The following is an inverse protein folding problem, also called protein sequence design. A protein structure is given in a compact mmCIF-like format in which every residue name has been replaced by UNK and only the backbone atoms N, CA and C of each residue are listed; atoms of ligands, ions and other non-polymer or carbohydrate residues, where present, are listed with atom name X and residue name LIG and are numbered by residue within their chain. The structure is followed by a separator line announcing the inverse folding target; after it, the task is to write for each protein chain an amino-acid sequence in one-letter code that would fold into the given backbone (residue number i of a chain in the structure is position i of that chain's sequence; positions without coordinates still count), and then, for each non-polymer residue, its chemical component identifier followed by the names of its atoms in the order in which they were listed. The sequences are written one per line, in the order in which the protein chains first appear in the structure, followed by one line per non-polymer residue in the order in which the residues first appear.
data_IF_946681815054
#
_entry.id   IF_946681815054
#
_cell.length_a   1.000
_cell.length_b   1.000
_cell.length_c   1.000
_cell.angle_alpha   90.00
_cell.angle_beta   90.00
_cell.angle_gamma   90.00
#
_symmetry.space_group_name_H-M   'P 1'
#
loop_
_entity.id
_entity.type
_entity.pdbx_description
1 polymer ?
#
# COMPACT_ATOMS: atom_id res chain seq x y z
N UNK A 1 10.06 -11.23 4.82
CA UNK A 1 10.14 -9.99 5.79
C UNK A 1 10.43 -10.02 7.51
N UNK A 2 9.30 -11.14 7.83
CA UNK A 2 9.47 -10.98 9.13
C UNK A 2 10.68 -10.77 10.28
N UNK A 3 11.75 -11.93 9.37
CA UNK A 3 12.90 -11.82 10.34
C UNK A 3 13.69 -10.45 9.89
N UNK A 4 13.10 -9.69 9.43
CA UNK A 4 14.09 -8.18 8.72
C UNK A 4 12.73 -7.34 10.15
N UNK A 5 12.14 -7.62 10.24
CA UNK A 5 11.05 -6.72 10.83
C UNK A 5 11.61 -6.94 12.73
N UNK A 6 11.62 -8.34 13.16
CA UNK A 6 12.32 -9.04 14.15
C UNK A 6 13.77 -8.31 14.82
N UNK A 7 14.29 -8.23 13.59
CA UNK A 7 15.68 -7.56 13.58
C UNK A 7 15.69 -5.98 13.68
N UNK A 8 14.33 -5.42 13.16
CA UNK A 8 14.52 -3.86 13.42
C UNK A 8 13.76 -3.65 14.84
N UNK A 9 12.44 -4.52 15.61
CA UNK A 9 12.39 -4.42 16.58
C UNK A 9 13.54 -4.39 17.79
N UNK A 10 14.38 -5.97 17.37
CA UNK A 10 15.49 -5.89 18.17
C UNK A 10 16.11 -4.73 18.82
N UNK A 11 16.74 -3.98 17.39
CA UNK A 11 17.72 -3.30 17.60
C UNK A 11 17.26 -1.72 18.30
N UNK A 12 15.56 -2.13 18.16
CA UNK A 12 15.15 0.01 18.73
C UNK A 12 14.48 -0.43 20.05
N UNK A 13 14.17 -2.04 20.49
CA UNK A 13 12.79 -1.93 21.79
C UNK A 13 13.61 -1.81 22.98
N UNK A 14 14.98 -1.57 22.74
CA UNK A 14 15.79 -0.25 24.15
C UNK A 14 15.55 1.03 24.09
N UNK A 15 15.27 1.22 23.01
CA UNK A 15 15.39 3.07 22.38
C UNK A 15 13.90 3.25 22.57
N UNK A 16 12.97 2.86 22.55
CA UNK A 16 11.63 3.25 21.52
C UNK A 16 10.43 2.43 22.74
N UNK A 17 9.78 3.32 23.60
CA UNK A 17 8.47 2.36 24.03
C UNK A 17 7.32 2.04 23.25
N UNK A 18 7.14 0.79 22.54
CA UNK A 18 6.29 0.13 22.19
C UNK A 18 5.11 -0.01 22.70
N UNK A 19 4.12 0.44 21.82
CA UNK A 19 2.49 0.45 22.51
C UNK A 19 2.03 -1.05 21.92
N UNK A 20 1.86 -1.93 22.17
CA UNK A 20 1.28 -2.94 21.15
C UNK A 20 -0.08 -3.29 21.56
N UNK A 21 -1.07 -3.49 20.63
CA UNK A 21 -2.45 -3.53 20.98
C UNK A 21 -2.94 -1.89 21.07
N UNK A 22 -3.08 -1.40 21.05
CA UNK A 22 -3.04 0.16 21.18
C UNK A 22 -3.62 0.94 20.25
N UNK A 23 -4.69 1.27 19.94
CA UNK A 23 -5.04 1.60 18.80
C UNK A 23 -5.43 3.31 19.02
N UNK A 24 -4.84 4.44 18.31
CA UNK A 24 -5.47 5.50 18.67
C UNK A 24 -6.77 6.46 17.79
N UNK A 25 -7.45 6.85 18.74
CA UNK A 25 -8.75 7.13 18.50
C UNK A 25 -8.96 9.01 17.91
N UNK A 26 -7.89 9.63 18.57
CA UNK A 26 -8.23 11.20 18.29
C UNK A 26 -7.03 11.37 18.59
N UNK A 27 -6.64 12.88 17.50
CA UNK A 27 -5.75 13.62 17.79
C UNK A 27 -6.33 14.94 18.08
N UNK A 28 -5.54 15.68 19.16
CA UNK A 28 -5.80 17.33 19.50
C UNK A 28 -4.47 17.76 19.05
N UNK A 29 -4.35 19.05 18.44
CA UNK A 29 -3.42 19.84 18.78
C UNK A 29 -3.81 20.92 20.44
N UNK A 30 -3.13 21.05 21.49
CA UNK A 30 -3.14 21.98 22.17
C UNK A 30 -2.67 23.63 22.61
N UNK A 31 -1.43 23.16 21.63
CA UNK A 31 -0.92 24.33 21.30
C UNK A 31 0.47 24.64 20.27
N UNK A 32 0.92 25.80 19.66
CA UNK A 32 1.23 25.61 18.38
C UNK A 32 2.38 24.17 18.70
N UNK A 33 2.88 24.00 20.09
CA UNK A 33 4.36 22.56 19.83
C UNK A 33 4.13 21.31 20.57
N UNK A 34 2.46 21.29 20.94
CA UNK A 34 2.08 19.86 21.48
C UNK A 34 1.05 19.66 21.26
N UNK A 35 1.06 18.36 21.03
CA UNK A 35 -0.35 17.26 20.57
C UNK A 35 -0.54 16.03 21.90
N UNK A 36 -2.07 15.82 21.76
CA UNK A 36 -2.57 14.87 22.86
C UNK A 36 -2.95 13.91 21.59
N UNK A 37 -3.07 12.63 21.98
CA UNK A 37 -2.99 11.29 21.31
C UNK A 37 -3.95 10.92 22.61
N UNK A 38 -5.33 10.44 21.88
CA UNK A 38 -5.82 9.52 22.74
C UNK A 38 -6.41 7.90 22.41
N UNK A 39 -6.02 6.98 22.84
CA UNK A 39 -6.21 5.96 23.00
C UNK A 39 -7.93 5.00 22.78
N UNK A 40 -8.22 4.34 22.75
CA UNK A 40 -9.31 3.51 22.07
C UNK A 40 -9.99 2.86 23.89
N UNK A 41 -8.20 2.40 24.64
CA UNK A 41 -8.89 2.20 25.63
C UNK A 41 -8.49 3.49 26.82
N UNK A 42 -8.80 4.93 26.09
CA UNK A 42 -8.90 5.72 27.33
C UNK A 42 -7.61 6.75 27.67
N UNK A 43 -6.39 6.21 27.31
CA UNK A 43 -5.26 6.34 27.68
C UNK A 43 -4.77 7.56 26.86
N UNK A 44 -3.93 8.62 27.29
CA UNK A 44 -3.65 9.98 26.84
C UNK A 44 -1.89 10.00 26.61
N UNK A 45 -1.53 10.72 25.94
CA UNK A 45 -0.23 10.59 25.36
C UNK A 45 0.08 11.98 24.67
N UNK A 46 1.10 12.49 25.02
CA UNK A 46 1.63 14.02 25.35
C UNK A 46 2.67 13.96 24.42
N UNK A 47 2.99 14.75 23.13
CA UNK A 47 3.90 14.97 22.95
C UNK A 47 4.67 16.45 22.00
N UNK A 48 5.70 16.20 21.53
CA UNK A 48 6.04 17.93 21.02
C UNK A 48 5.83 17.80 19.35
N UNK A 49 6.24 16.33 18.81
CA UNK A 49 6.35 16.26 17.30
C UNK A 49 5.16 15.31 16.95
N UNK A 50 4.78 14.75 16.12
CA UNK A 50 3.87 13.80 16.46
C UNK A 50 3.76 13.28 14.85
N UNK A 51 3.95 11.72 14.37
CA UNK A 51 4.12 11.19 12.77
C UNK A 51 3.26 10.37 13.14
N UNK A 52 2.23 10.41 12.08
CA UNK A 52 1.25 9.80 11.91
C UNK A 52 1.72 8.82 10.52
N UNK A 53 1.75 6.98 10.84
CA UNK A 53 2.26 6.48 9.65
C UNK A 53 1.16 5.18 9.47
N UNK A 54 0.03 5.25 9.43
CA UNK A 54 -1.03 4.35 9.60
C UNK A 54 -0.97 3.63 7.95
N UNK A 55 0.08 3.69 7.32
CA UNK A 55 -0.21 2.31 6.24
C UNK A 55 -2.23 2.47 5.42
N UNK A 56 -2.02 1.87 4.67
CA UNK A 56 -3.41 1.70 3.51
C UNK A 56 -4.72 1.21 4.64
N UNK A 57 -4.49 0.40 5.63
CA UNK A 57 -5.60 0.53 6.60
C UNK A 57 -6.58 1.80 7.62
N UNK A 58 -4.97 2.34 7.75
CA UNK A 58 -5.35 3.48 8.24
C UNK A 58 -6.39 4.89 7.54
N UNK A 59 -6.10 4.71 6.34
CA UNK A 59 -6.70 5.70 5.24
C UNK A 59 -7.67 6.43 5.68
N UNK A 60 -8.77 6.53 6.19
CA UNK A 60 -9.91 6.64 6.27
C UNK A 60 -9.74 7.66 7.53
N UNK A 61 -9.23 6.94 8.40
CA UNK A 61 -9.31 7.57 9.84
C UNK A 61 -7.89 8.63 10.19
N UNK A 62 -6.91 9.03 9.01
CA UNK A 62 -5.83 10.00 8.95
C UNK A 62 -6.53 11.00 8.38
N UNK A 63 -7.93 10.56 7.03
CA UNK A 63 -8.76 11.43 6.43
C UNK A 63 -9.48 12.36 7.33
N UNK A 64 -10.27 11.72 8.50
CA UNK A 64 -10.55 12.45 9.64
C UNK A 64 -10.02 13.09 10.56
N UNK A 65 -8.70 12.91 10.73
CA UNK A 65 -7.56 13.47 11.56
C UNK A 65 -7.60 14.71 10.62
N UNK A 66 -7.09 14.97 9.39
CA UNK A 66 -6.45 16.03 8.75
C UNK A 66 -7.80 17.10 8.36
N UNK A 67 -9.27 16.62 8.39
CA UNK A 67 -10.40 17.22 8.39
C UNK A 67 -10.61 18.07 9.91
N UNK A 68 -10.25 16.92 10.55
CA UNK A 68 -10.60 18.13 12.26
C UNK A 68 -9.61 18.88 12.37
N UNK A 69 -8.24 18.91 12.21
CA UNK A 69 -7.43 20.05 11.94
C UNK A 69 -7.29 20.87 10.91
N UNK A 70 -8.02 21.00 10.24
CA UNK A 70 -7.87 21.77 9.24
C UNK A 70 -6.78 21.55 8.24
N UNK A 71 -6.68 20.23 8.11
CA UNK A 71 -5.07 20.16 6.80
C UNK A 71 -6.06 19.53 5.87
N UNK A 72 -5.63 20.52 4.24
CA UNK A 72 -5.95 20.19 3.17
C UNK A 72 -5.69 18.98 2.84
N UNK A 73 -6.56 18.41 2.22
CA UNK A 73 -5.66 17.07 1.47
C UNK A 73 -6.29 17.12 -0.34
N UNK A 74 -5.69 16.22 -0.62
CA UNK A 74 -5.38 16.42 -2.37
C UNK A 74 -5.52 14.75 -2.69
N UNK A 75 -6.97 14.32 -3.40
CA UNK A 75 -6.95 13.27 -3.96
C UNK A 75 -5.79 12.50 -4.68
N UNK A 76 -5.29 12.09 -4.70
CA UNK A 76 -4.10 11.16 -5.84
C UNK A 76 -4.68 10.44 -7.04
N UNK A 77 -3.95 9.90 -7.61
CA UNK A 77 -4.23 8.78 -8.62
C UNK A 77 -4.88 7.63 -8.10
N UNK A 78 -5.48 6.54 -8.34
CA UNK A 78 -5.67 5.42 -8.48
C UNK A 78 -5.26 4.65 -9.28
N UNK A 79 -4.63 3.32 -9.01
CA UNK A 79 -3.89 2.36 -10.29
C UNK A 79 -5.27 1.08 -10.20
N UNK A 80 -5.86 1.15 -11.35
CA UNK A 80 -6.75 -0.13 -11.36
C UNK A 80 -6.48 -0.78 -12.82
N UNK A 81 -6.80 -2.13 -12.46
CA UNK A 81 -6.40 -3.51 -13.27
C UNK A 81 -6.42 -4.78 -13.03
N UNK A 82 -5.77 -5.62 -13.66
CA UNK A 82 -5.56 -6.76 -13.53
C UNK A 82 -4.23 -7.62 -13.29
N UNK A 83 -4.18 -8.79 -12.32
CA UNK A 83 -3.26 -9.35 -12.31
C UNK A 83 -3.30 -10.50 -13.13
N UNK A 84 -2.01 -10.23 -13.94
CA UNK A 84 -1.82 -12.01 -15.19
C UNK A 84 -0.89 -12.54 -14.47
N UNK A 85 -0.76 -13.94 -15.04
CA UNK A 85 -0.13 -15.06 -14.60
C UNK A 85 0.22 -15.78 -15.81
N UNK A 86 1.41 -16.06 -16.04
CA UNK A 86 1.49 -16.69 -17.56
C UNK A 86 2.79 -17.98 -17.32
N UNK A 87 3.06 -18.67 -18.39
CA UNK A 87 4.21 -19.01 -18.20
C UNK A 87 5.90 -18.31 -18.07
N UNK A 88 6.93 -18.67 -17.80
CA UNK A 88 7.84 -17.60 -16.84
C UNK A 88 8.46 -17.58 -18.19
N UNK A 89 8.83 -18.66 -19.29
CA UNK A 89 9.76 -19.04 -20.34
C UNK A 89 9.03 -17.81 -21.54
N UNK A 90 8.12 -17.37 -21.30
CA UNK A 90 7.57 -16.39 -22.39
C UNK A 90 8.45 -14.90 -21.83
N UNK A 91 8.58 -14.59 -20.92
CA UNK A 91 9.09 -13.39 -20.08
C UNK A 91 10.94 -13.47 -20.08
N UNK A 92 10.86 -14.83 -19.96
CA UNK A 92 12.43 -15.09 -19.57
C UNK A 92 13.32 -14.43 -20.38
N UNK A 93 13.62 -14.46 -21.55
CA UNK A 93 14.59 -12.75 -21.97
C UNK A 93 14.74 -11.88 -21.42
N UNK A 94 13.45 -11.51 -21.02
CA UNK A 94 13.30 -9.84 -20.10
C UNK A 94 13.67 -10.18 -18.46
N UNK A 95 13.69 -11.86 -17.86
CA UNK A 95 13.27 -11.59 -16.50
C UNK A 95 14.55 -12.02 -16.11
N UNK A 96 15.65 -12.76 -17.37
CA UNK A 96 17.17 -12.74 -16.81
C UNK A 96 17.90 -11.83 -16.68
N UNK A 97 17.68 -11.11 -17.00
CA UNK A 97 18.67 -10.02 -16.97
C UNK A 97 18.08 -8.54 -16.26
N UNK A 98 16.43 -8.57 -16.36
CA UNK A 98 16.07 -7.63 -15.03
C UNK A 98 14.89 -8.29 -14.57
N UNK A 99 14.85 -8.04 -12.97
CA UNK A 99 13.94 -9.01 -12.18
C UNK A 99 12.12 -8.40 -12.45
N UNK A 100 12.59 -7.09 -12.28
CA UNK A 100 11.40 -6.73 -12.31
C UNK A 100 11.44 -5.09 -13.96
N UNK A 101 10.57 -5.78 -14.85
CA UNK A 101 10.61 -4.71 -15.91
C UNK A 101 9.50 -3.78 -16.10
N UNK A 102 9.21 -2.35 -16.51
CA UNK A 102 8.16 -1.90 -16.24
C UNK A 102 8.10 -1.15 -18.11
N UNK A 103 6.68 -2.57 -18.50
CA UNK A 103 6.68 -2.09 -19.88
C UNK A 103 5.31 -1.44 -20.13
N UNK A 104 5.86 0.02 -21.04
CA UNK A 104 4.37 0.53 -21.26
C UNK A 104 3.69 0.27 -22.31
N UNK A 105 2.09 0.26 -22.63
CA UNK A 105 1.52 0.22 -23.86
C UNK A 105 0.52 1.39 -23.65
N UNK A 106 0.34 2.37 -24.90
CA UNK A 106 -0.68 2.86 -25.29
C UNK A 106 -2.05 2.38 -26.09
N UNK A 107 -2.68 2.44 -25.62
CA UNK A 107 -3.81 2.13 -26.40
C UNK A 107 -4.35 3.19 -27.70
N UNK A 108 -4.71 2.28 -28.64
CA UNK A 108 -5.07 2.97 -29.57
C UNK A 108 -6.33 3.82 -29.46
N UNK A 109 -7.58 2.82 -29.03
CA UNK A 109 -8.76 3.71 -28.70
C UNK A 109 -9.26 4.78 -28.17
N UNK A 110 -8.63 4.47 -26.73
CA UNK A 110 -8.61 5.61 -25.80
C UNK A 110 -7.48 6.71 -24.97
N UNK A 111 -6.29 6.06 -25.89
CA UNK A 111 -5.05 6.85 -25.46
C UNK A 111 -4.70 6.94 -24.11
N UNK A 112 -5.24 5.26 -22.97
CA UNK A 112 -4.89 5.16 -21.98
C UNK A 112 -3.44 4.41 -21.80
N UNK A 113 -2.60 4.57 -20.70
CA UNK A 113 -1.32 3.70 -20.80
C UNK A 113 -1.34 3.26 -19.66
N UNK A 114 -1.10 1.78 -20.15
CA UNK A 114 -1.76 0.46 -19.26
C UNK A 114 0.14 0.23 -19.42
N UNK A 115 0.44 -0.15 -18.31
CA UNK A 115 1.75 -0.35 -17.27
C UNK A 115 2.22 -1.99 -16.78
N UNK A 116 3.16 -2.25 -16.73
CA UNK A 116 3.29 -3.57 -16.04
C UNK A 116 3.62 -3.38 -14.82
N UNK A 117 3.08 -3.91 -13.19
CA UNK A 117 3.79 -3.41 -12.34
C UNK A 117 4.06 -4.82 -11.63
N UNK A 118 4.66 -4.33 -10.41
CA UNK A 118 5.01 -5.43 -9.56
C UNK A 118 5.23 -6.77 -10.44
N UNK A 119 6.31 -7.44 -10.97
CA UNK A 119 6.83 -8.56 -11.85
C UNK A 119 7.30 -9.76 -10.85
N UNK A 120 7.03 -10.43 -10.88
CA UNK A 120 7.34 -12.03 -10.43
C UNK A 120 7.98 -12.55 -10.83
N UNK A 121 9.42 -12.92 -11.20
CA UNK A 121 9.68 -13.97 -12.08
C UNK A 121 9.51 -15.56 -10.88
N UNK A 122 9.19 -16.39 -11.38
CA UNK A 122 9.44 -17.65 -10.95
C UNK A 122 8.57 -17.77 -9.91
N UNK A 123 7.14 -17.03 -9.46
CA UNK A 123 6.37 -16.60 -8.46
C UNK A 123 5.19 -17.27 -8.77
N UNK A 124 3.99 -16.88 -7.51
CA UNK A 124 2.84 -16.97 -7.46
C UNK A 124 1.85 -15.88 -7.09
N UNK A 125 0.58 -16.19 -7.63
CA UNK A 125 -0.09 -14.95 -7.28
C UNK A 125 -1.01 -15.02 -5.88
N UNK A 126 -0.90 -14.42 -5.17
CA UNK A 126 -1.46 -14.71 -3.42
C UNK A 126 -2.57 -13.82 -3.68
N UNK A 127 -3.95 -13.61 -2.70
CA UNK A 127 -4.42 -13.59 -2.34
C UNK A 127 -3.97 -12.25 -1.05
N UNK A 128 -4.88 -11.03 -0.82
CA UNK A 128 -4.42 -9.98 0.15
C UNK A 128 -6.12 -9.73 0.71
N UNK A 129 -6.07 -9.83 2.01
CA UNK A 129 -7.44 -9.15 2.71
C UNK A 129 -6.79 -8.02 3.53
N UNK A 130 -7.03 -6.83 2.75
CA UNK A 130 -7.31 -5.39 3.54
C UNK A 130 -8.45 -4.84 4.15
N UNK A 131 -9.09 -5.29 4.97
CA UNK A 131 -10.44 -4.54 5.50
C UNK A 131 -11.87 -5.32 5.00
N UNK A 132 -11.65 -6.28 4.90
CA UNK A 132 -12.62 -7.38 4.25
C UNK A 132 -12.84 -6.96 2.52
N UNK A 133 -11.73 -6.76 2.00
CA UNK A 133 -11.24 -6.09 0.35
C UNK A 133 -10.38 -7.15 0.08
N UNK A 134 -10.71 -7.97 -0.93
CA UNK A 134 -9.72 -8.79 -1.35
C UNK A 134 -9.60 -8.74 -2.49
N UNK A 135 -7.89 -8.37 -2.41
CA UNK A 135 -6.99 -8.01 -4.01
C UNK A 135 -6.18 -9.14 -4.03
N UNK A 136 -5.32 -9.02 -5.37
CA UNK A 136 -4.36 -10.22 -5.44
C UNK A 136 -3.09 -9.29 -5.46
N UNK A 137 -2.22 -9.74 -5.36
CA UNK A 137 -0.59 -9.91 -5.72
C UNK A 137 0.34 -10.42 -6.34
N UNK A 138 1.48 -10.34 -6.21
CA UNK A 138 2.45 -11.53 -6.55
C UNK A 138 3.74 -11.67 -5.33
N UNK A 139 4.08 -13.35 -5.90
CA UNK A 139 4.96 -13.35 -4.83
C UNK A 139 5.85 -13.99 -5.47
N UNK A 140 7.62 -13.50 -5.04
CA UNK A 140 8.48 -14.25 -5.79
C UNK A 140 9.02 -14.97 -4.65
N UNK A 141 10.34 -16.18 -4.88
CA UNK A 141 10.88 -16.79 -3.77
C UNK A 141 12.11 -16.90 -3.96
N UNK A 142 12.89 -16.30 -3.09
CA UNK A 142 14.64 -16.74 -3.42
C UNK A 142 14.75 -17.76 -3.00
N UNK A 143 14.23 -18.49 -2.31
CA UNK A 143 14.68 -19.93 -2.77
C UNK A 143 14.70 -20.69 -4.16
N UNK A 144 15.74 -20.83 -5.11
CA UNK A 144 15.30 -22.05 -6.09
C UNK A 144 14.36 -22.99 -5.78
N UNK A 145 13.88 -23.62 -5.18
CA UNK A 145 13.60 -24.81 -5.05
C UNK A 145 11.91 -24.38 -4.64
N UNK A 146 11.76 -23.35 -4.44
CA UNK A 146 10.21 -22.87 -4.26
C UNK A 146 9.52 -21.93 -5.01
N UNK A 147 10.50 -21.68 -6.20
CA UNK A 147 10.05 -21.08 -7.78
C UNK A 147 9.34 -22.01 -8.13
N UNK A 148 8.06 -21.07 -8.97
CA UNK A 148 7.52 -21.94 -9.99
C UNK A 148 7.61 -21.83 -11.29
N UNK A 149 7.03 -22.29 -11.90
CA UNK A 149 6.59 -22.49 -13.61
C UNK A 149 6.21 -21.02 -14.39
N UNK A 150 6.14 -19.93 -13.54
CA UNK A 150 5.50 -19.21 -14.08
C UNK A 150 5.99 -17.65 -13.37
N UNK A 151 5.60 -16.42 -14.34
CA UNK A 151 5.71 -14.93 -13.79
C UNK A 151 4.23 -14.37 -13.53
N UNK A 152 4.65 -13.95 -13.05
CA UNK A 152 3.27 -12.98 -12.83
C UNK A 152 3.37 -11.32 -12.69
N UNK A 153 2.38 -10.56 -12.75
CA UNK A 153 2.07 -9.08 -12.93
C UNK A 153 1.32 -8.18 -12.72
N UNK A 154 0.84 -7.47 -12.56
CA UNK A 154 -0.43 -6.51 -12.57
C UNK A 154 0.08 -5.94 -13.95
N UNK A 155 -1.44 -5.73 -14.68
CA UNK A 155 -1.41 -4.52 -15.99
C UNK A 155 -2.18 -3.46 -15.28
N UNK A 156 -1.52 -2.37 -15.21
CA UNK A 156 -2.45 -1.16 -14.54
C UNK A 156 -2.87 0.24 -15.07
N UNK A 157 -3.76 0.40 -15.19
CA UNK A 157 -3.99 1.71 -15.75
C UNK A 157 -4.15 2.94 -14.33
N UNK A 158 -3.63 4.23 -14.66
CA UNK A 158 -3.50 5.07 -14.13
C UNK A 158 -4.89 5.88 -13.97
N UNK A 159 -5.58 6.52 -12.83
CA UNK A 159 -6.80 7.01 -13.32
C UNK A 159 -6.93 7.97 -12.03
N UNK A 160 -7.43 8.96 -12.80
CA UNK A 160 -7.17 10.81 -11.60
C UNK A 160 -8.16 11.22 -12.25
N UNK A 161 -9.22 11.80 -10.78
CA UNK A 161 -10.43 11.92 -10.76
C UNK A 161 -10.41 13.79 -10.37
N UNK A 162 -10.97 14.31 -11.45
CA UNK A 162 -11.73 15.84 -10.83
C UNK A 162 -12.91 16.01 -10.45
N UNK A 163 -13.50 17.09 -10.02
CA UNK A 163 -14.69 17.35 -9.44
C UNK A 163 -15.42 16.93 -10.36
N UNK A 164 -16.97 16.34 -9.85
CA UNK A 164 -17.13 16.35 -8.52
C UNK A 164 -16.71 14.73 -8.10
N UNK A 165 -16.17 14.13 -8.46
CA UNK A 165 -15.54 12.70 -8.29
C UNK A 165 -14.28 12.92 -7.73
N UNK A 166 -13.88 13.12 -6.37
CA UNK A 166 -12.45 12.99 -5.61
C UNK A 166 -12.36 11.93 -5.26
N UNK A 167 -12.66 10.93 -4.95
CA UNK A 167 -12.84 10.06 -3.97
C UNK A 167 -11.84 9.03 -4.73
N UNK A 168 -11.05 9.04 -4.77
CA UNK A 168 -9.93 7.80 -5.89
C UNK A 168 -9.80 6.25 -5.27
N UNK A 169 -9.62 6.69 -3.88
CA UNK A 169 -9.80 5.19 -2.94
C UNK A 169 -11.30 4.44 -2.66
N UNK A 170 -11.96 5.44 -2.91
CA UNK A 170 -13.75 4.83 -3.00
C UNK A 170 -14.20 4.43 -4.15
N UNK A 171 -13.80 5.22 -5.27
CA UNK A 171 -13.82 4.16 -6.71
C UNK A 171 -12.87 3.17 -6.60
N UNK A 172 -11.53 3.12 -6.16
CA UNK A 172 -10.58 1.80 -6.24
C UNK A 172 -11.66 0.73 -4.61
N UNK A 173 -12.10 1.53 -4.17
CA UNK A 173 -12.19 0.02 -3.54
C UNK A 173 -13.75 -0.95 -4.03
N UNK A 174 -14.72 0.64 -5.07
CA UNK A 174 -15.97 0.03 -5.54
C UNK A 174 -15.65 -1.24 -6.40
N UNK A 175 -14.41 -1.05 -7.10
CA UNK A 175 -14.03 -2.06 -8.68
C UNK A 175 -13.42 -3.18 -7.27
N UNK A 176 -12.61 -2.67 -6.38
CA UNK A 176 -12.27 -4.31 -5.57
C UNK A 176 -13.25 -5.16 -5.16
N UNK A 177 -14.20 -4.78 -4.82
CA UNK A 177 -15.83 -5.73 -4.12
C UNK A 177 -16.26 -6.39 -5.11
#
# INVERSE_FOLDING_TARGET
NVKILEKIYDFTKEKIDFKFHTCIKSVEVKDSNSFVVKTDSGEEYSCGNLVLATGRSGSKWIGSVCDKLGIAQKSNRVDIGVRVELAAEIFKHITDDVYESKIVYKTDKYNDMVRTFCMNPYGEVVAENTNGIVTVNGHSYSQESLRTENTNFALLVSNKFTEPFKDSNEYGESIAR
#
